data_IF_932730462905
#
_entry.id   IF_932730462905
#
_cell.length_a   1.000
_cell.length_b   1.000
_cell.length_c   1.000
_cell.angle_alpha   90.00
_cell.angle_beta   90.00
_cell.angle_gamma   90.00
#
_symmetry.space_group_name_H-M   'P 1'
#
loop_
_entity.id
_entity.type
_entity.pdbx_description
1 polymer ?
#
# COMPACT_ATOMS: atom_id res chain seq x y z
N UNK A 1 -63.95 -11.92 -53.33
CA UNK A 1 -62.47 -12.21 -52.76
C UNK A 1 -61.54 -11.22 -51.72
N UNK A 2 -61.86 -11.28 -50.81
CA UNK A 2 -61.19 -10.35 -49.75
C UNK A 2 -59.88 -10.78 -49.24
N UNK A 3 -58.92 -10.18 -49.59
CA UNK A 3 -57.71 -10.73 -49.05
C UNK A 3 -57.37 -9.71 -47.83
N UNK A 4 -57.16 -10.45 -46.59
CA UNK A 4 -56.48 -10.10 -45.43
C UNK A 4 -55.26 -9.93 -45.32
N UNK A 5 -54.39 -8.86 -45.17
CA UNK A 5 -52.92 -8.83 -44.77
C UNK A 5 -52.69 -8.69 -42.93
N UNK A 6 -52.30 -9.90 -42.62
CA UNK A 6 -51.96 -9.81 -41.04
C UNK A 6 -50.64 -9.00 -41.02
N UNK A 7 -50.75 -7.49 -40.62
CA UNK A 7 -49.06 -7.14 -39.89
C UNK A 7 -48.23 -7.85 -38.99
N UNK A 8 -47.39 -8.51 -38.87
CA UNK A 8 -46.48 -8.80 -37.54
C UNK A 8 -45.57 -8.15 -37.76
N UNK A 9 -46.59 -7.23 -36.07
CA UNK A 9 -45.60 -6.59 -35.15
C UNK A 9 -44.47 -7.49 -35.13
N UNK A 10 -42.88 -6.95 -34.98
CA UNK A 10 -41.33 -7.15 -34.47
C UNK A 10 -41.57 -6.25 -33.13
N UNK A 11 -41.77 -7.16 -32.07
CA UNK A 11 -41.53 -6.01 -31.00
C UNK A 11 -39.96 -6.32 -30.54
N UNK A 12 -38.95 -5.24 -30.85
CA UNK A 12 -37.85 -5.06 -30.64
C UNK A 12 -37.82 -4.88 -28.71
N UNK A 13 -36.94 -6.03 -28.12
CA UNK A 13 -37.07 -5.96 -27.18
C UNK A 13 -35.42 -5.35 -26.88
N UNK A 14 -35.25 -4.32 -26.01
CA UNK A 14 -34.02 -3.60 -25.82
C UNK A 14 -33.85 -4.14 -24.64
N UNK A 15 -32.69 -4.88 -24.45
CA UNK A 15 -32.20 -5.51 -23.23
C UNK A 15 -31.35 -4.08 -22.71
N UNK A 16 -31.76 -3.51 -21.86
CA UNK A 16 -31.03 -2.90 -21.33
C UNK A 16 -29.71 -3.50 -20.23
N UNK A 17 -28.45 -4.05 -20.63
CA UNK A 17 -27.54 -3.96 -19.55
C UNK A 17 -27.47 -3.34 -18.95
N UNK A 18 -27.81 -3.43 -17.54
CA UNK A 18 -27.27 -2.40 -16.66
C UNK A 18 -25.55 -3.28 -16.18
N UNK A 19 -24.53 -2.46 -16.43
CA UNK A 19 -23.08 -2.64 -16.57
C UNK A 19 -23.09 -2.39 -14.99
N UNK A 20 -23.40 -3.05 -13.90
CA UNK A 20 -22.54 -2.64 -12.83
C UNK A 20 -20.89 -2.15 -12.85
N UNK A 21 -20.79 -1.15 -13.07
CA UNK A 21 -19.49 -0.75 -12.92
C UNK A 21 -19.30 -0.60 -11.10
N UNK A 22 -18.73 -1.38 -10.59
CA UNK A 22 -17.90 -1.54 -9.62
C UNK A 22 -16.98 -0.34 -9.51
N UNK A 23 -17.50 0.96 -9.02
CA UNK A 23 -16.61 1.89 -8.84
C UNK A 23 -16.04 1.86 -8.05
N UNK A 24 -14.27 1.22 -8.25
CA UNK A 24 -13.24 1.63 -7.18
C UNK A 24 -13.78 2.44 -6.24
N UNK A 25 -13.89 2.04 -4.96
CA UNK A 25 -14.43 2.90 -3.90
C UNK A 25 -12.70 3.98 -3.58
N UNK A 26 -12.60 4.29 -3.75
CA UNK A 26 -11.32 5.54 -4.07
C UNK A 26 -10.89 5.90 -2.76
N UNK A 27 -11.09 4.81 -2.06
CA UNK A 27 -9.95 5.80 -1.01
C UNK A 27 -10.68 5.29 0.65
N UNK A 28 -11.93 4.60 0.94
CA UNK A 28 -11.80 4.37 2.68
C UNK A 28 -11.43 3.06 2.87
N UNK A 29 -10.49 3.20 3.45
CA UNK A 29 -10.06 1.65 3.79
C UNK A 29 -9.79 2.26 5.30
N UNK A 30 -10.22 0.99 6.38
CA UNK A 30 -9.92 1.43 7.72
C UNK A 30 -9.15 0.82 8.17
N UNK A 31 -8.62 -0.30 8.14
CA UNK A 31 -7.04 -0.53 8.55
C UNK A 31 -6.10 0.91 8.22
N UNK A 32 -6.28 1.68 7.09
CA UNK A 32 -5.30 2.44 6.35
C UNK A 32 -5.54 3.62 7.33
N UNK A 33 -6.71 3.98 7.85
CA UNK A 33 -7.19 4.95 8.52
C UNK A 33 -6.72 4.87 10.14
N UNK A 34 -6.96 3.80 10.80
CA UNK A 34 -6.10 3.49 12.21
C UNK A 34 -4.80 3.46 12.13
N UNK A 35 -3.95 3.09 10.78
CA UNK A 35 -2.88 3.20 10.92
C UNK A 35 -2.48 4.92 10.47
N UNK A 36 -3.03 5.36 9.71
CA UNK A 36 -2.95 6.72 9.54
C UNK A 36 -2.85 7.36 10.97
N UNK A 37 -3.98 6.87 12.19
CA UNK A 37 -4.02 7.75 13.13
C UNK A 37 -2.99 7.55 14.37
N UNK A 38 -2.77 6.55 14.82
CA UNK A 38 -2.05 5.89 15.60
C UNK A 38 -0.35 6.16 15.19
N UNK A 39 0.09 6.60 13.48
CA UNK A 39 1.56 6.80 13.85
C UNK A 39 1.78 8.46 12.84
N UNK A 40 0.51 9.16 13.41
CA UNK A 40 1.24 10.37 12.49
C UNK A 40 1.89 11.32 13.02
N UNK A 41 2.36 10.50 14.31
CA UNK A 41 3.67 11.24 15.09
C UNK A 41 4.82 11.50 14.21
N UNK A 42 5.06 10.43 13.08
CA UNK A 42 6.18 9.99 11.83
C UNK A 42 6.18 10.75 11.16
N UNK A 43 5.47 11.82 11.08
CA UNK A 43 5.14 13.09 9.87
C UNK A 43 6.68 13.87 10.40
N UNK A 44 6.68 13.98 11.32
CA UNK A 44 8.27 14.83 11.29
C UNK A 44 8.94 13.42 11.55
N UNK A 45 9.74 13.21 10.56
CA UNK A 45 11.37 11.81 10.35
C UNK A 45 12.12 11.95 11.52
N UNK A 46 11.90 12.76 12.38
CA UNK A 46 13.23 12.86 13.63
C UNK A 46 12.67 12.35 14.90
N UNK A 47 11.11 12.34 14.72
CA UNK A 47 10.62 11.20 15.89
C UNK A 47 11.17 9.78 15.41
N UNK A 48 10.47 9.88 14.32
CA UNK A 48 11.17 7.86 13.57
C UNK A 48 12.26 7.70 14.22
N UNK A 49 13.42 9.04 14.21
CA UNK A 49 15.02 8.32 14.07
C UNK A 49 15.08 8.67 16.27
N UNK A 50 14.43 9.33 16.51
CA UNK A 50 14.33 9.55 18.07
C UNK A 50 13.92 8.20 18.68
N UNK A 51 12.91 7.34 18.46
CA UNK A 51 12.06 6.56 18.61
C UNK A 51 13.15 5.08 17.95
N UNK A 52 14.30 5.04 17.30
CA UNK A 52 15.51 4.18 17.14
C UNK A 52 14.73 3.76 15.83
N UNK A 53 14.43 4.23 14.48
CA UNK A 53 14.71 4.17 13.43
C UNK A 53 15.44 4.66 12.89
N UNK A 54 16.30 3.72 11.72
CA UNK A 54 17.43 3.92 10.70
C UNK A 54 16.83 3.67 9.65
N UNK A 55 17.14 4.55 8.20
CA UNK A 55 16.88 4.68 7.18
C UNK A 55 17.87 3.15 6.56
N UNK A 56 17.03 2.68 5.49
CA UNK A 56 18.16 1.67 4.63
C UNK A 56 18.16 2.36 3.12
N UNK A 57 18.49 1.82 2.32
CA UNK A 57 18.35 2.25 0.62
C UNK A 57 17.60 2.36 0.64
N UNK A 58 16.72 4.09 -0.61
CA UNK A 58 15.33 3.38 -1.57
C UNK A 58 15.18 2.89 -2.23
N UNK A 59 13.74 2.22 -2.46
CA UNK A 59 13.67 0.99 -2.81
C UNK A 59 12.49 1.40 -4.00
N UNK A 60 13.43 1.39 -5.42
CA UNK A 60 11.79 1.29 -6.68
C UNK A 60 12.19 0.00 -7.28
N UNK A 61 10.76 0.33 -7.84
CA UNK A 61 9.58 -0.68 -8.93
C UNK A 61 10.56 -0.99 -9.96
N UNK A 62 10.87 -2.15 -10.71
CA UNK A 62 11.12 -2.26 -11.95
C UNK A 62 9.44 -1.73 -13.28
N UNK A 63 8.84 -2.15 -12.21
CA UNK A 63 7.17 -1.37 -12.94
C UNK A 63 7.04 -0.06 -12.97
N UNK A 64 7.79 0.77 -12.70
CA UNK A 64 7.64 1.88 -12.21
C UNK A 64 6.74 2.45 -11.17
N UNK A 65 7.14 3.32 -10.32
CA UNK A 65 7.16 3.62 -8.85
C UNK A 65 7.73 2.83 -7.71
N UNK A 66 8.12 3.58 -6.49
CA UNK A 66 9.05 3.40 -5.37
C UNK A 66 7.93 2.81 -3.94
N UNK A 67 8.83 2.02 -3.18
CA UNK A 67 8.44 2.09 -1.55
C UNK A 67 8.81 3.56 -0.91
N UNK A 68 10.11 3.85 -1.71
CA UNK A 68 10.38 4.83 -0.60
C UNK A 68 11.98 4.82 0.05
N UNK A 69 11.91 5.34 0.86
CA UNK A 69 12.93 5.13 1.67
C UNK A 69 12.33 4.73 3.24
N UNK A 70 13.14 3.53 3.53
CA UNK A 70 12.40 3.06 4.95
C UNK A 70 13.54 2.99 6.23
N UNK A 71 13.06 3.34 7.19
CA UNK A 71 12.97 3.86 8.31
C UNK A 71 13.09 2.46 9.18
N UNK A 72 13.95 1.67 9.50
CA UNK A 72 13.85 0.35 9.86
C UNK A 72 14.13 0.65 11.61
N UNK A 73 13.18 0.35 12.48
CA UNK A 73 13.54 -0.14 13.72
C UNK A 73 13.64 -1.69 14.29
N UNK A 74 15.22 -1.91 14.28
CA UNK A 74 15.73 -3.31 14.49
C UNK A 74 15.47 -4.13 15.42
N UNK A 75 14.46 -3.45 16.76
CA UNK A 75 14.66 -4.13 17.70
C UNK A 75 12.73 -4.44 17.74
N UNK A 76 12.21 -3.33 16.57
CA UNK A 76 10.24 -4.76 16.54
C UNK A 76 10.68 -5.39 15.45
N UNK A 77 12.04 -5.74 14.44
CA UNK A 77 12.10 -6.71 13.75
C UNK A 77 12.68 -8.33 14.76
N UNK A 78 12.93 -7.44 15.89
CA UNK A 78 13.87 -8.63 16.05
C UNK A 78 12.19 -9.34 17.44
N UNK A 79 10.98 -8.37 17.72
CA UNK A 79 10.05 -9.03 18.93
C UNK A 79 9.48 -9.65 17.71
N UNK A 80 9.15 -9.15 16.15
CA UNK A 80 8.42 -9.91 15.56
C UNK A 80 6.42 -9.89 15.49
N UNK A 81 6.12 -8.71 16.17
CA UNK A 81 5.00 -9.09 16.87
C UNK A 81 4.38 -7.64 15.88
N UNK A 82 3.42 -7.70 14.79
CA UNK A 82 2.64 -6.96 14.34
C UNK A 82 1.95 -5.98 16.09
N UNK A 83 1.79 -4.66 15.18
CA UNK A 83 1.28 -3.87 16.68
C UNK A 83 1.14 -2.45 15.41
N UNK A 84 0.00 -2.18 15.60
CA UNK A 84 -0.83 -0.82 14.93
C UNK A 84 0.28 0.11 15.19
N UNK A 85 0.50 0.20 16.54
CA UNK A 85 1.35 1.60 17.08
C UNK A 85 2.46 1.43 16.84
N UNK A 86 3.22 0.37 16.42
CA UNK A 86 4.65 -0.27 16.73
C UNK A 86 5.31 -0.66 15.22
N UNK A 87 5.12 0.07 13.91
CA UNK A 87 5.30 -0.61 12.35
C UNK A 87 6.97 -0.89 12.25
N UNK A 88 7.65 -2.11 11.89
CA UNK A 88 8.58 -2.15 11.74
C UNK A 88 9.30 -1.51 11.14
N UNK A 89 8.46 -0.57 10.23
CA UNK A 89 9.50 -0.04 9.08
C UNK A 89 8.18 1.55 9.03
N UNK A 90 8.73 2.46 8.99
CA UNK A 90 8.42 3.89 8.57
C UNK A 90 8.79 4.57 7.15
N UNK A 91 7.93 4.36 6.13
CA UNK A 91 8.52 4.98 5.00
C UNK A 91 8.14 6.36 4.13
N UNK A 92 9.10 6.74 3.73
CA UNK A 92 9.60 8.20 3.32
C UNK A 92 9.61 8.51 2.39
N UNK A 93 9.00 9.03 1.32
CA UNK A 93 9.61 9.71 0.00
C UNK A 93 9.93 10.69 0.14
N UNK A 94 11.29 10.53 -1.01
CA UNK A 94 12.35 12.14 -0.40
C UNK A 94 12.05 13.15 -1.52
N UNK A 95 12.10 14.22 -0.70
CA UNK A 95 11.58 15.33 -1.52
C UNK A 95 12.34 16.12 -1.85
N UNK A 96 12.26 17.06 -3.34
CA UNK A 96 13.49 18.21 -3.79
C UNK A 96 14.04 18.84 -2.64
N UNK A 97 12.99 19.52 -1.87
CA UNK A 97 13.74 20.59 -1.11
C UNK A 97 14.49 19.18 0.50
N UNK A 98 15.13 18.31 0.49
CA UNK A 98 15.90 17.30 1.31
C UNK A 98 14.92 17.03 2.38
N UNK A 99 13.28 17.21 2.46
CA UNK A 99 12.17 16.76 3.49
C UNK A 99 12.19 15.44 2.76
N UNK A 100 11.78 14.49 3.83
CA UNK A 100 10.97 13.38 4.30
C UNK A 100 9.54 13.23 4.30
N UNK A 101 8.72 13.20 3.27
CA UNK A 101 7.18 13.16 3.60
C UNK A 101 7.14 11.59 3.46
N UNK A 102 6.63 11.42 4.72
CA UNK A 102 5.71 9.91 5.42
C UNK A 102 4.37 9.85 4.07
N UNK A 103 4.99 8.78 3.78
CA UNK A 103 3.94 8.42 2.66
C UNK A 103 2.97 6.32 3.69
N UNK A 104 3.99 6.16 3.58
CA UNK A 104 3.18 4.40 4.25
C UNK A 104 4.48 3.90 5.84
N UNK A 105 3.79 3.01 6.32
CA UNK A 105 4.44 1.61 7.21
C UNK A 105 4.22 0.41 6.29
N UNK A 106 4.83 -0.43 7.38
CA UNK A 106 5.18 -1.83 7.25
C UNK A 106 5.54 -2.46 7.91
N UNK A 107 4.41 -3.55 8.32
CA UNK A 107 4.65 -4.62 9.09
C UNK A 107 5.52 -5.57 8.81
N UNK A 108 6.49 -6.67 9.78
CA UNK A 108 6.97 -7.38 9.39
C UNK A 108 6.59 -8.62 10.87
N UNK A 109 6.89 -9.79 9.75
CA UNK A 109 7.17 -10.94 11.31
C UNK A 109 7.26 -12.28 10.25
N UNK A 110 8.75 -13.08 10.54
CA UNK A 110 8.74 -14.27 10.43
C UNK A 110 7.89 -15.32 10.43
N UNK A 111 6.80 -14.89 11.44
CA UNK A 111 6.04 -15.84 12.18
C UNK A 111 4.80 -15.77 11.15
N UNK A 112 4.70 -16.69 10.53
CA UNK A 112 3.14 -16.61 9.57
C UNK A 112 2.48 -18.29 9.46
N UNK A 113 1.54 -17.91 8.58
CA UNK A 113 0.80 -16.32 8.13
C UNK A 113 0.43 -15.39 9.30
N UNK A 114 0.30 -14.34 8.79
CA UNK A 114 0.02 -13.21 9.70
C UNK A 114 -0.64 -12.35 9.24
N UNK A 115 -1.91 -11.75 10.08
CA UNK A 115 -2.75 -10.58 9.59
C UNK A 115 -2.63 -9.37 10.34
N UNK A 116 -3.34 -8.59 10.02
CA UNK A 116 -3.79 -7.23 11.16
C UNK A 116 -4.64 -6.82 11.22
N UNK A 117 -5.86 -6.42 11.50
CA UNK A 117 -6.98 -6.46 11.74
C UNK A 117 -8.01 -6.99 10.62
N UNK A 118 -7.62 -8.14 10.36
CA UNK A 118 -7.45 -9.05 8.91
C UNK A 118 -7.62 -8.77 7.71
N UNK A 119 -6.59 -8.22 7.45
CA UNK A 119 -5.14 -8.06 6.52
C UNK A 119 -4.25 -8.96 6.68
N UNK A 120 -4.48 -9.85 5.31
CA UNK A 120 -3.64 -10.90 4.83
C UNK A 120 -2.39 -9.97 4.93
N UNK A 121 -1.17 -10.28 5.11
CA UNK A 121 0.08 -9.79 5.34
C UNK A 121 0.55 -11.27 3.53
N UNK A 122 1.65 -10.34 2.75
CA UNK A 122 2.16 -10.64 1.99
C UNK A 122 3.55 -11.44 2.25
N UNK A 123 3.92 -12.78 1.48
CA UNK A 123 4.89 -13.13 1.60
C UNK A 123 6.41 -12.80 1.17
N UNK A 124 7.25 -12.67 1.44
CA UNK A 124 8.59 -12.32 0.87
C UNK A 124 10.17 -13.03 0.88
N UNK A 125 10.55 -12.95 0.09
CA UNK A 125 11.37 -14.35 -0.28
C UNK A 125 12.81 -13.83 0.15
N UNK A 126 14.06 -14.55 0.31
CA UNK A 126 15.14 -14.09 -0.26
C UNK A 126 15.94 -14.22 -1.04
N UNK A 127 16.70 -13.29 -1.79
CA UNK A 127 17.07 -12.00 -0.91
C UNK A 127 16.36 -11.27 -1.05
N UNK A 128 16.23 -10.25 -0.08
CA UNK A 128 15.52 -9.01 0.35
C UNK A 128 16.22 -7.69 0.60
N UNK A 129 15.25 -6.45 0.81
CA UNK A 129 15.69 -4.86 0.97
C UNK A 129 16.34 -5.15 2.27
N UNK A 130 16.29 -6.06 3.13
CA UNK A 130 16.78 -6.45 4.83
C UNK A 130 17.58 -6.85 4.88
N UNK A 131 18.25 -8.10 4.16
CA UNK A 131 19.07 -8.64 4.00
C UNK A 131 18.52 -9.87 5.34
N UNK A 132 17.34 -9.99 5.49
CA UNK A 132 16.54 -11.08 6.55
C UNK A 132 16.43 -12.52 5.38
N UNK A 133 16.24 -13.44 6.57
CA UNK A 133 15.69 -14.57 5.51
C UNK A 133 14.26 -14.18 5.14
N UNK A 134 13.32 -15.40 4.79
CA UNK A 134 12.06 -15.17 3.99
C UNK A 134 11.02 -14.68 5.10
N UNK A 135 10.11 -13.78 5.23
CA UNK A 135 9.26 -12.99 6.18
C UNK A 135 7.66 -12.64 5.47
N UNK A 136 6.99 -12.73 6.42
CA UNK A 136 5.33 -12.00 5.93
C UNK A 136 5.89 -10.47 6.34
N UNK A 137 4.94 -9.37 4.96
CA UNK A 137 4.99 -7.67 5.18
C UNK A 137 3.54 -7.63 4.77
N UNK A 138 3.31 -6.45 5.97
CA UNK A 138 2.09 -5.56 5.29
C UNK A 138 2.30 -3.98 5.03
N UNK A 139 2.25 -4.13 3.86
CA UNK A 139 2.50 -1.88 3.37
C UNK A 139 1.12 -1.89 3.66
N UNK A 140 1.15 -0.71 4.36
CA UNK A 140 0.04 0.33 4.51
C UNK A 140 -0.17 1.42 3.59
N UNK A 141 -0.27 2.19 2.64
CA UNK A 141 -0.46 3.41 2.20
C UNK A 141 -0.88 4.49 2.91
N UNK A 142 -0.84 4.85 3.69
CA UNK A 142 -1.84 5.56 4.79
C UNK A 142 -1.95 6.94 4.53
N UNK A 143 -0.72 7.40 3.83
CA UNK A 143 -0.70 8.91 3.67
C UNK A 143 -0.72 9.46 2.41
N UNK A 144 -0.26 8.46 1.17
CA UNK A 144 -0.03 8.80 -0.25
C UNK A 144 -0.76 7.48 -0.87
N UNK A 145 -1.86 8.28 -1.39
CA UNK A 145 -2.81 7.09 -2.33
C UNK A 145 -2.23 6.22 -3.28
N UNK A 146 -2.54 5.22 -3.12
CA UNK A 146 -1.71 4.27 -4.30
C UNK A 146 -2.81 3.73 -4.97
N UNK A 147 -3.00 3.87 -6.19
CA UNK A 147 -3.46 3.47 -7.65
C UNK A 147 -3.54 2.06 -7.71
N UNK A 148 -2.52 1.33 -7.06
CA UNK A 148 -2.44 -0.18 -6.88
C UNK A 148 -3.58 -0.99 -6.10
N UNK A 149 -3.53 0.15 -4.85
CA UNK A 149 -4.54 -0.60 -3.68
C UNK A 149 -3.22 -0.34 -2.33
N UNK A 150 -4.32 0.15 -1.02
CA UNK A 150 -3.73 -0.10 -0.39
C UNK A 150 -2.79 -0.23 0.48
N UNK A 151 -2.58 -1.79 0.28
CA UNK A 151 -1.32 -2.37 0.20
C UNK A 151 -0.46 -3.28 -0.67
N UNK A 152 -0.81 -2.69 -1.71
CA UNK A 152 -0.04 -3.23 -3.13
C UNK A 152 1.62 -2.44 -2.36
N UNK A 153 2.83 -3.65 -2.80
CA UNK A 153 4.26 -3.02 -2.52
C UNK A 153 4.63 -1.81 -2.60
N UNK A 154 4.59 -1.55 -3.98
CA UNK A 154 5.10 -0.21 -5.40
C UNK A 154 3.86 0.85 -5.05
N UNK A 155 3.99 1.73 -4.87
CA UNK A 155 3.32 3.20 -5.62
C UNK A 155 4.01 3.82 -6.72
N UNK A 156 2.98 3.91 -7.57
CA UNK A 156 3.16 4.36 -8.77
C UNK A 156 3.64 6.11 -9.17
N UNK A 157 2.89 6.73 -7.52
CA UNK A 157 2.79 8.27 -6.99
C UNK A 157 3.81 8.40 -5.86
N UNK A 158 4.87 7.30 -6.31
CA UNK A 158 6.11 7.86 -4.99
C UNK A 158 7.36 7.49 -5.70
N UNK A 159 8.59 8.01 -5.79
CA UNK A 159 9.82 8.02 -6.34
C UNK A 159 10.90 8.39 -5.24
N UNK A 160 12.70 8.04 -5.90
CA UNK A 160 13.84 7.85 -5.21
C UNK A 160 14.26 8.58 -6.02
N UNK A 161 13.97 9.59 -7.07
CA UNK A 161 15.06 10.53 -7.26
C UNK A 161 15.60 11.48 -6.77
N UNK A 162 15.01 11.80 -5.38
CA UNK A 162 15.96 12.60 -4.51
C UNK A 162 16.31 12.13 -3.49
N UNK A 163 16.07 10.86 -3.16
CA UNK A 163 16.88 9.98 -2.24
C UNK A 163 18.69 10.60 -2.41
N UNK A 164 19.27 11.15 -1.34
CA UNK A 164 20.44 11.55 -1.54
C UNK A 164 21.48 9.89 -0.60
N UNK A 165 22.07 9.34 -1.75
CA UNK A 165 23.19 8.61 -1.36
C UNK A 165 22.65 7.60 -2.20
N UNK A 166 23.65 7.25 -3.30
CA UNK A 166 24.07 6.24 -4.10
C UNK A 166 25.06 5.65 -3.23
#
# INVERSE_FOLDING_TARGET
>A
MKVIFWARGLALFSLLTFGNALAADGGHNPLAEHVRDANSRFKDVKVAVAEGYAPIPCTSGIDGGAMGVHYVNGEYLKDEVPDIKRPQAVMYEPMPDGKMELVAVEYITSKGPASLEGQLFSFTGAPNRYGLGPFYELHVWAWKPNPRGAFADMNPNVTCEHAHGK
#
